data_IF_261713746487
#
_entry.id   IF_261713746487
#
_cell.length_a   1.000
_cell.length_b   1.000
_cell.length_c   1.000
_cell.angle_alpha   90.00
_cell.angle_beta   90.00
_cell.angle_gamma   90.00
#
_symmetry.space_group_name_H-M   'P 1'
#
loop_
_entity.id
_entity.type
_entity.pdbx_description
1 polymer ?
#
# COMPACT_ATOMS: atom_id res chain seq x y z
N UNK A 1 -22.78 29.90 7.31
CA UNK A 1 -22.19 28.63 6.89
C UNK A 1 -20.71 28.99 7.27
N UNK A 2 -19.88 28.19 8.36
CA UNK A 2 -18.82 28.54 8.63
C UNK A 2 -17.98 26.92 8.04
N UNK A 3 -16.58 27.35 7.24
CA UNK A 3 -15.75 26.55 6.39
C UNK A 3 -14.34 26.22 7.00
N UNK A 4 -13.69 25.52 7.73
CA UNK A 4 -12.74 25.30 8.05
C UNK A 4 -11.58 24.16 7.68
N UNK A 5 -10.63 24.78 7.52
CA UNK A 5 -9.32 23.76 6.64
C UNK A 5 -8.43 23.43 7.63
N UNK A 6 -8.13 22.06 7.96
CA UNK A 6 -7.12 21.75 9.08
C UNK A 6 -5.91 21.42 8.41
N UNK A 7 -4.51 21.88 9.03
CA UNK A 7 -3.31 21.28 8.29
C UNK A 7 -3.15 20.02 7.50
N UNK A 8 -4.17 19.26 7.15
CA UNK A 8 -4.35 17.91 6.97
C UNK A 8 -5.01 18.00 5.62
N UNK A 9 -5.55 19.26 5.43
CA UNK A 9 -6.42 19.29 4.13
C UNK A 9 -8.00 18.84 3.95
N UNK A 10 -8.54 18.67 5.43
CA UNK A 10 -9.93 18.17 5.63
C UNK A 10 -10.66 19.22 5.87
N UNK A 11 -11.81 19.31 4.87
CA UNK A 11 -12.46 20.78 4.98
C UNK A 11 -13.53 20.39 5.89
N UNK A 12 -14.01 21.07 6.90
CA UNK A 12 -15.06 20.63 7.91
C UNK A 12 -16.05 21.87 7.03
N UNK A 13 -17.62 21.91 7.34
CA UNK A 13 -18.19 22.44 6.89
C UNK A 13 -19.53 22.10 7.65
N UNK A 14 -19.34 23.64 8.71
CA UNK A 14 -20.44 23.51 9.84
C UNK A 14 -21.52 24.54 9.39
N UNK A 15 -22.84 24.08 8.90
CA UNK A 15 -24.19 24.84 8.68
C UNK A 15 -24.90 25.13 9.90
N UNK A 16 -25.22 26.21 10.29
CA UNK A 16 -25.73 26.65 11.36
C UNK A 16 -27.01 27.14 11.22
N UNK A 17 -27.88 25.74 9.88
CA UNK A 17 -29.19 26.23 9.99
C UNK A 17 -29.86 24.18 9.95
N UNK A 18 -28.85 23.45 10.10
CA UNK A 18 -29.02 21.83 10.07
C UNK A 18 -30.05 21.61 11.54
N UNK A 19 -30.79 21.86 11.97
CA UNK A 19 -31.32 21.26 13.22
C UNK A 19 -32.53 20.74 12.66
N UNK A 20 -32.88 19.62 13.39
CA UNK A 20 -33.68 18.65 13.42
C UNK A 20 -33.50 17.21 12.69
N UNK A 21 -33.27 16.28 12.70
CA UNK A 21 -33.70 15.51 14.00
C UNK A 21 -33.43 14.40 13.88
N UNK A 22 -32.85 13.52 15.03
CA UNK A 22 -32.04 12.06 15.89
C UNK A 22 -33.67 11.84 16.14
N UNK A 23 -34.18 10.78 15.96
CA UNK A 23 -34.21 9.67 16.49
C UNK A 23 -34.84 8.05 15.90
N UNK A 24 -34.35 6.95 16.06
CA UNK A 24 -34.89 5.81 16.22
C UNK A 24 -35.92 5.13 14.94
N UNK A 25 -36.05 4.28 14.15
CA UNK A 25 -36.09 2.28 14.26
C UNK A 25 -36.16 1.93 13.12
N UNK A 26 -35.48 0.65 13.40
CA UNK A 26 -35.24 -0.58 12.71
C UNK A 26 -36.78 -0.52 11.70
N UNK A 27 -36.54 -1.16 10.52
CA UNK A 27 -36.79 -2.81 9.77
C UNK A 27 -36.69 -2.50 8.56
N UNK A 28 -36.44 -4.09 8.11
CA UNK A 28 -35.99 -4.30 6.93
C UNK A 28 -37.00 -4.46 5.69
N UNK A 29 -36.37 -4.74 4.52
CA UNK A 29 -37.03 -5.04 3.00
C UNK A 29 -38.34 -4.86 2.63
N UNK A 30 -37.33 -4.52 1.13
CA UNK A 30 -38.36 -5.21 -0.09
C UNK A 30 -38.82 -3.74 -0.85
N UNK A 31 -39.08 -4.13 -2.34
CA UNK A 31 -39.39 -3.68 -3.28
C UNK A 31 -38.71 -2.37 -4.00
N UNK A 32 -38.35 -2.63 -5.33
CA UNK A 32 -38.62 -1.94 -6.50
C UNK A 32 -39.45 -1.92 -7.01
N UNK A 33 -40.63 -0.62 -7.10
CA UNK A 33 -41.28 -0.42 -8.52
C UNK A 33 -42.22 0.93 -8.65
N UNK A 34 -41.92 2.30 -9.01
CA UNK A 34 -42.78 2.62 -9.76
C UNK A 34 -43.59 3.77 -8.83
N UNK A 35 -43.43 4.94 -9.27
CA UNK A 35 -44.67 5.73 -9.60
C UNK A 35 -43.82 6.95 -10.00
N UNK A 36 -43.79 7.40 -11.52
CA UNK A 36 -43.99 8.45 -12.12
C UNK A 36 -44.68 9.35 -11.67
N UNK A 37 -44.71 10.46 -10.71
CA UNK A 37 -45.82 11.71 -10.16
C UNK A 37 -45.48 13.22 -10.53
N UNK A 38 -45.57 13.19 -12.11
CA UNK A 38 -46.00 14.24 -12.49
C UNK A 38 -45.58 15.76 -11.76
N UNK A 39 -44.72 16.37 -12.00
CA UNK A 39 -45.06 18.32 -12.02
C UNK A 39 -46.16 18.29 -11.95
N UNK A 40 -46.45 19.02 -10.96
CA UNK A 40 -47.35 20.61 -10.85
C UNK A 40 -46.68 21.33 -10.03
N UNK A 41 -46.69 22.32 -10.23
CA UNK A 41 -46.43 23.48 -9.05
C UNK A 41 -47.21 22.84 -7.74
N UNK A 42 -46.84 23.74 -6.49
CA UNK A 42 -46.96 25.22 -6.28
C UNK A 42 -45.70 25.27 -5.09
N UNK A 43 -45.11 27.21 -5.11
CA UNK A 43 -44.21 27.78 -4.47
C UNK A 43 -44.39 27.95 -3.05
N UNK A 44 -43.67 27.63 -2.24
CA UNK A 44 -43.14 28.46 -1.07
C UNK A 44 -41.68 27.85 -1.05
N UNK A 45 -40.51 28.35 -2.18
CA UNK A 45 -39.37 28.76 -1.82
C UNK A 45 -38.56 29.85 -1.55
N UNK A 46 -38.13 30.20 0.04
CA UNK A 46 -37.70 31.45 0.63
C UNK A 46 -36.39 31.53 -0.68
N UNK A 47 -36.58 33.11 -1.09
CA UNK A 47 -35.57 33.25 -1.93
C UNK A 47 -33.90 33.02 -1.28
N UNK A 48 -33.23 32.18 -1.52
CA UNK A 48 -32.14 31.91 -1.06
C UNK A 48 -31.17 33.24 -2.04
N UNK A 49 -30.83 33.72 -1.17
CA UNK A 49 -29.95 34.93 -2.07
C UNK A 49 -28.73 34.58 -3.07
N UNK A 50 -29.14 35.11 -4.07
CA UNK A 50 -28.03 35.02 -5.14
C UNK A 50 -26.59 34.89 -5.08
N UNK A 51 -26.27 35.77 -4.19
CA UNK A 51 -24.76 35.95 -3.87
C UNK A 51 -24.34 34.41 -3.04
N UNK A 52 -25.11 33.68 -2.54
CA UNK A 52 -24.02 32.87 -1.47
C UNK A 52 -23.81 31.35 -2.67
N UNK A 53 -24.91 31.42 -3.44
CA UNK A 53 -25.43 30.85 -5.01
C UNK A 53 -23.50 30.70 -5.49
N UNK A 54 -23.65 31.98 -5.70
CA UNK A 54 -22.32 32.65 -7.00
C UNK A 54 -21.44 32.62 -6.11
N UNK A 55 -21.08 32.94 -4.68
CA UNK A 55 -19.84 32.62 -3.74
C UNK A 55 -19.24 31.09 -3.67
N UNK A 56 -20.44 30.14 -3.65
CA UNK A 56 -20.30 28.54 -3.76
C UNK A 56 -19.48 28.25 -4.98
N UNK A 57 -20.42 29.01 -6.27
CA UNK A 57 -20.16 28.70 -7.68
C UNK A 57 -18.18 29.12 -7.67
N UNK A 58 -18.18 30.23 -7.41
CA UNK A 58 -16.94 30.77 -7.40
C UNK A 58 -15.64 30.46 -6.42
N UNK A 59 -16.25 29.59 -5.76
CA UNK A 59 -15.63 28.61 -4.52
C UNK A 59 -14.97 27.27 -5.61
N UNK A 60 -16.27 26.48 -5.94
CA UNK A 60 -15.82 25.29 -6.96
C UNK A 60 -15.14 25.67 -8.18
N UNK A 61 -15.72 26.82 -8.53
CA UNK A 61 -14.43 27.82 -10.03
C UNK A 61 -12.78 27.72 -9.89
N UNK A 62 -12.94 28.14 -8.55
CA UNK A 62 -11.43 28.54 -8.11
C UNK A 62 -10.56 27.05 -7.26
N UNK A 63 -11.57 26.45 -7.28
CA UNK A 63 -10.55 24.50 -6.73
C UNK A 63 -10.54 24.34 -7.83
N UNK A 64 -11.25 24.41 -8.69
CA UNK A 64 -10.74 23.78 -10.60
C UNK A 64 -9.62 23.94 -11.00
N UNK A 65 -9.60 25.58 -11.01
CA UNK A 65 -8.81 26.19 -11.54
C UNK A 65 -7.26 25.86 -10.55
N UNK A 66 -7.37 25.82 -9.40
CA UNK A 66 -6.28 25.45 -8.19
C UNK A 66 -6.44 24.11 -9.18
N UNK A 67 -7.08 22.81 -9.01
CA UNK A 67 -6.51 21.66 -9.67
C UNK A 67 -5.92 21.56 -11.09
N UNK A 68 -6.23 22.71 -11.81
CA UNK A 68 -5.55 22.70 -13.12
C UNK A 68 -4.67 23.90 -13.17
N UNK A 69 -4.29 24.85 -12.29
CA UNK A 69 -2.79 24.78 -12.27
C UNK A 69 -1.85 24.55 -11.75
N UNK A 70 -2.18 23.85 -10.98
CA UNK A 70 -1.31 22.77 -10.09
C UNK A 70 -1.23 21.85 -10.96
N UNK A 71 0.14 21.89 -12.04
CA UNK A 71 0.88 21.32 -13.00
C UNK A 71 0.17 19.75 -13.18
N UNK A 72 -0.34 19.39 -14.83
CA UNK A 72 -0.47 17.61 -15.13
C UNK A 72 -0.13 16.95 -14.17
N UNK A 73 0.91 16.76 -13.76
CA UNK A 73 2.32 15.70 -13.35
C UNK A 73 2.26 15.55 -12.03
N UNK A 74 1.54 16.41 -10.76
CA UNK A 74 1.78 16.12 -9.38
C UNK A 74 0.86 16.16 -8.61
N UNK A 75 -0.52 15.30 -8.54
CA UNK A 75 -0.98 14.36 -8.01
C UNK A 75 -1.28 12.76 -7.73
N UNK A 76 -1.04 12.28 -8.72
CA UNK A 76 -0.11 10.91 -8.96
C UNK A 76 0.81 10.56 -9.17
N UNK A 77 2.03 10.99 -8.41
CA UNK A 77 3.46 10.19 -8.67
C UNK A 77 3.29 8.79 -8.06
N UNK A 78 3.10 8.15 -8.55
CA UNK A 78 3.15 6.49 -8.07
C UNK A 78 5.08 6.01 -8.35
N UNK A 79 5.47 7.09 -8.62
CA UNK A 79 7.08 6.99 -8.69
C UNK A 79 7.82 7.15 -7.33
N UNK A 80 8.60 5.87 -7.08
CA UNK A 80 8.71 4.95 -6.06
C UNK A 80 10.18 6.05 -5.41
N UNK A 81 10.76 6.88 -6.23
CA UNK A 81 11.69 7.89 -5.99
C UNK A 81 11.02 9.34 -4.85
N UNK A 82 9.95 9.35 -5.28
CA UNK A 82 8.99 10.39 -4.55
C UNK A 82 8.38 9.60 -3.13
N UNK A 83 8.41 8.52 -3.20
CA UNK A 83 7.33 7.64 -2.00
C UNK A 83 8.26 7.54 -1.14
N UNK A 84 9.67 6.87 -1.52
CA UNK A 84 10.72 6.60 -0.84
C UNK A 84 11.56 7.09 -0.40
N UNK A 85 12.79 7.04 0.59
CA UNK A 85 13.65 8.52 0.53
C UNK A 85 14.88 7.28 -0.03
N UNK A 86 15.03 6.65 -1.46
CA UNK A 86 15.77 6.39 -2.14
C UNK A 86 16.31 7.31 -3.34
N UNK A 87 17.44 7.17 -3.72
CA UNK A 87 18.37 8.01 -5.21
C UNK A 87 18.23 7.10 -6.19
N UNK A 88 18.02 7.95 -7.70
CA UNK A 88 18.42 7.32 -8.60
C UNK A 88 19.31 6.30 -8.61
N UNK A 89 20.53 6.41 -8.01
CA UNK A 89 21.16 4.74 -7.86
C UNK A 89 20.44 3.39 -7.17
N UNK A 90 19.97 3.90 -5.76
CA UNK A 90 19.47 2.76 -5.72
C UNK A 90 18.47 2.40 -6.73
N UNK A 91 17.15 3.12 -7.23
CA UNK A 91 16.57 2.71 -8.39
C UNK A 91 17.24 1.72 -9.31
N UNK A 92 18.10 2.05 -9.51
CA UNK A 92 19.38 1.63 -10.82
C UNK A 92 19.63 0.06 -9.92
N UNK A 93 19.86 -0.10 -8.90
CA UNK A 93 20.21 -1.25 -8.68
C UNK A 93 19.06 -2.40 -8.20
N UNK A 94 17.56 -1.64 -8.39
CA UNK A 94 16.44 -2.43 -8.71
C UNK A 94 16.06 -2.76 -9.54
N UNK A 95 16.10 -2.07 -10.67
CA UNK A 95 16.06 -2.30 -12.36
C UNK A 95 17.07 -3.63 -12.35
N UNK A 96 18.17 -3.31 -11.73
CA UNK A 96 18.85 -4.44 -12.18
C UNK A 96 18.99 -5.95 -11.84
N UNK A 97 18.24 -5.82 -10.57
CA UNK A 97 18.31 -6.96 -9.55
C UNK A 97 16.75 -7.52 -10.26
N UNK A 98 15.80 -6.85 -10.96
CA UNK A 98 14.47 -7.16 -11.47
C UNK A 98 15.04 -8.18 -13.08
N UNK A 99 15.86 -7.25 -13.51
CA UNK A 99 15.68 -7.22 -15.21
C UNK A 99 15.12 -6.76 -15.72
N UNK A 100 14.31 -5.32 -15.02
CA UNK A 100 13.36 -4.74 -15.71
C UNK A 100 13.77 -3.43 -15.40
N UNK A 101 13.53 -2.05 -16.49
CA UNK A 101 13.56 -0.80 -16.76
C UNK A 101 12.16 -0.12 -15.96
N UNK A 102 10.83 -0.98 -16.06
CA UNK A 102 9.66 -0.41 -15.47
C UNK A 102 8.84 -1.02 -14.44
N UNK A 103 8.10 -0.77 -13.81
CA UNK A 103 7.92 -0.72 -12.54
C UNK A 103 6.03 -0.18 -12.36
N UNK A 104 5.18 -0.72 -11.58
CA UNK A 104 4.31 -0.12 -11.35
C UNK A 104 3.95 -0.57 -9.41
N UNK A 105 3.46 0.74 -9.30
CA UNK A 105 3.27 0.45 -7.32
C UNK A 105 2.14 0.08 -7.21
N UNK A 106 1.88 -1.69 -6.75
CA UNK A 106 0.64 -2.43 -6.42
C UNK A 106 -0.11 -1.94 -5.15
N UNK A 107 0.66 -1.86 -4.32
CA UNK A 107 0.24 -1.77 -2.82
C UNK A 107 0.92 -0.65 -2.25
N UNK A 108 0.34 0.20 -1.30
CA UNK A 108 0.77 1.17 -0.06
C UNK A 108 0.34 1.23 1.46
N UNK A 109 1.10 0.94 2.39
CA UNK A 109 0.29 0.48 3.68
C UNK A 109 0.07 2.14 4.28
N UNK A 110 0.42 2.86 3.57
CA UNK A 110 0.10 4.27 4.54
C UNK A 110 -1.86 4.32 3.34
N UNK A 111 -1.23 4.19 2.39
CA UNK A 111 -2.76 4.74 1.48
C UNK A 111 -3.43 3.43 1.83
N UNK A 112 -3.23 2.13 1.78
CA UNK A 112 -4.85 0.73 1.45
C UNK A 112 -4.92 0.29 2.75
N UNK A 113 -3.97 0.65 4.05
CA UNK A 113 -4.14 0.02 4.95
C UNK A 113 -2.80 -1.13 4.86
N UNK A 114 -3.20 -1.46 6.04
CA UNK A 114 -2.21 -2.66 6.63
C UNK A 114 -2.62 -3.97 6.94
N UNK A 115 -3.44 -4.94 5.75
CA UNK A 115 -4.20 -6.11 5.87
C UNK A 115 -3.55 -7.15 5.19
N UNK A 116 -3.45 -8.52 5.37
CA UNK A 116 -3.58 -9.81 5.08
C UNK A 116 -4.57 -9.20 3.34
N UNK A 117 -5.75 -9.23 3.82
CA UNK A 117 -6.44 -9.23 2.70
C UNK A 117 -6.19 -8.21 1.40
N UNK A 118 -6.03 -7.23 1.81
CA UNK A 118 -5.32 -5.48 1.05
C UNK A 118 -4.11 -6.30 0.28
N UNK A 119 -2.96 -6.99 0.83
CA UNK A 119 -2.00 -7.06 0.90
C UNK A 119 -2.07 -7.99 -0.57
N UNK A 120 -2.85 -9.10 -0.04
CA UNK A 120 -2.77 -10.38 -0.92
C UNK A 120 -3.68 -9.76 -2.33
N UNK A 121 -4.60 -9.34 -2.22
CA UNK A 121 -5.74 -8.78 -3.37
C UNK A 121 -4.75 -7.35 -4.28
N UNK A 122 -3.84 -7.15 -4.23
CA UNK A 122 -2.86 -6.43 -5.18
C UNK A 122 -1.71 -7.46 -5.66
N UNK A 123 -1.29 -8.15 -4.82
CA UNK A 123 -0.17 -9.08 -5.79
C UNK A 123 -0.74 -10.24 -6.16
N UNK A 124 -1.99 -11.17 -6.17
CA UNK A 124 -2.40 -12.00 -6.32
C UNK A 124 -2.15 -12.08 -8.75
N UNK A 125 -1.70 -12.90 -8.55
CA UNK A 125 -1.81 -13.65 -10.34
C UNK A 125 -0.72 -12.32 -10.71
N UNK A 126 0.16 -11.58 -9.87
CA UNK A 126 1.21 -11.09 -10.12
C UNK A 126 2.45 -11.47 -10.44
N UNK A 127 3.27 -11.55 -11.29
CA UNK A 127 5.18 -11.51 -11.35
C UNK A 127 5.67 -11.21 -11.40
N UNK A 128 6.59 -11.12 -11.21
CA UNK A 128 8.04 -9.94 -11.10
C UNK A 128 7.91 -9.25 -9.58
N UNK A 129 7.22 -9.57 -8.42
CA UNK A 129 6.63 -8.81 -7.79
C UNK A 129 7.82 -8.10 -6.43
N UNK A 130 8.23 -7.42 -6.52
CA UNK A 130 9.20 -6.76 -5.04
C UNK A 130 8.26 -5.98 -3.99
N UNK A 131 8.45 -7.16 -2.58
CA UNK A 131 8.38 -6.20 -1.67
C UNK A 131 9.44 -5.14 -0.68
N UNK A 132 9.05 -3.95 -0.60
CA UNK A 132 9.76 -3.40 0.25
C UNK A 132 9.30 -2.64 1.42
N UNK A 133 10.02 -2.93 2.34
CA UNK A 133 10.16 -2.89 4.24
C UNK A 133 10.88 -1.58 4.24
N UNK A 134 10.12 -0.32 4.06
CA UNK A 134 10.78 1.12 4.87
C UNK A 134 10.74 0.72 6.52
N UNK A 135 12.25 0.82 7.17
CA UNK A 135 12.53 1.54 8.34
C UNK A 135 12.68 2.78 8.92
N UNK A 136 12.98 3.02 10.17
CA UNK A 136 13.16 4.22 10.76
C UNK A 136 14.96 4.45 9.77
N UNK A 137 15.65 3.49 9.90
CA UNK A 137 16.76 3.41 9.44
C UNK A 137 17.46 2.91 7.89
N UNK A 138 16.47 1.70 7.61
CA UNK A 138 17.07 0.77 6.96
C UNK A 138 15.96 0.59 5.64
N UNK A 139 16.04 0.27 4.11
CA UNK A 139 15.22 0.04 3.36
C UNK A 139 15.87 -1.59 2.44
N UNK A 140 14.94 -2.96 2.96
CA UNK A 140 15.36 -3.77 2.51
C UNK A 140 14.02 -4.35 2.27
N UNK A 141 13.89 -6.37 1.20
CA UNK A 141 13.25 -6.35 0.65
C UNK A 141 13.06 -7.88 0.38
N UNK A 142 12.21 -8.57 -0.64
CA UNK A 142 12.38 -9.73 -1.25
C UNK A 142 11.57 -9.28 -2.48
N UNK A 143 12.09 -10.51 -3.83
CA UNK A 143 11.60 -10.55 -4.82
C UNK A 143 11.54 -11.47 -5.35
N UNK A 144 10.35 -11.95 -5.86
CA UNK A 144 9.47 -12.87 -6.26
C UNK A 144 9.09 -12.93 -7.78
N UNK A 145 9.61 -13.68 -8.99
CA UNK A 145 9.58 -13.40 -10.19
C UNK A 145 8.18 -14.57 -10.95
N UNK A 146 8.19 -15.43 -10.42
CA UNK A 146 7.01 -16.48 -10.64
C UNK A 146 5.40 -15.51 -10.48
N UNK A 147 4.37 -15.72 -10.64
CA UNK A 147 3.33 -15.15 -10.66
C UNK A 147 2.18 -15.99 -9.18
N UNK A 148 2.36 -14.88 -8.77
CA UNK A 148 1.35 -14.97 -6.93
C UNK A 148 0.08 -16.25 -7.15
N UNK A 149 0.06 -17.04 -6.47
CA UNK A 149 -1.17 -17.40 -6.57
C UNK A 149 -2.20 -16.59 -6.52
N UNK A 150 -3.53 -17.03 -6.29
CA UNK A 150 -4.60 -16.67 -5.58
C UNK A 150 -4.94 -17.50 -4.16
N UNK A 151 -5.44 -16.75 -3.02
CA UNK A 151 -5.27 -17.19 -2.03
C UNK A 151 -6.13 -18.37 -1.76
N UNK A 152 -5.86 -19.65 -1.40
CA UNK A 152 -6.37 -20.94 -1.51
C UNK A 152 -7.72 -20.75 -0.33
N UNK A 153 -8.38 -21.38 -0.66
CA UNK A 153 -9.85 -21.35 0.69
C UNK A 153 -9.51 -22.12 1.75
N UNK A 154 -8.61 -23.24 2.11
CA UNK A 154 -8.16 -24.15 3.04
C UNK A 154 -6.31 -24.12 3.08
N UNK A 155 -5.84 -24.24 3.91
CA UNK A 155 -4.11 -24.14 4.02
C UNK A 155 -3.74 -23.48 3.32
N UNK A 156 -2.13 -24.15 3.21
CA UNK A 156 -1.19 -22.65 3.15
C UNK A 156 -0.63 -22.88 1.66
N UNK A 157 -0.44 -22.25 0.42
CA UNK A 157 0.46 -22.38 -0.89
C UNK A 157 1.45 -21.06 -0.90
N UNK A 158 2.82 -22.36 -1.25
CA UNK A 158 4.12 -21.20 -1.21
C UNK A 158 4.44 -21.67 -2.64
N UNK A 159 5.36 -20.44 -2.37
CA UNK A 159 6.02 -20.22 -4.00
C UNK A 159 7.50 -20.92 -3.99
N UNK A 160 7.73 -21.22 -4.87
CA UNK A 160 9.24 -21.97 -4.47
C UNK A 160 10.22 -20.55 -4.77
N UNK A 161 11.84 -20.82 -4.15
CA UNK A 161 12.10 -19.57 -3.60
C UNK A 161 13.08 -19.94 -5.49
N UNK A 162 12.72 -20.88 -6.35
CA UNK A 162 13.45 -20.62 -7.73
C UNK A 162 13.75 -18.99 -8.00
N UNK A 163 14.19 -18.22 -8.63
CA UNK A 163 14.46 -16.82 -8.74
C UNK A 163 13.91 -15.92 -7.73
N UNK A 164 14.06 -16.53 -6.16
CA UNK A 164 13.41 -15.71 -5.39
C UNK A 164 14.95 -15.26 -4.65
N UNK A 165 14.96 -13.70 -4.32
CA UNK A 165 16.31 -12.85 -3.73
C UNK A 165 15.48 -12.47 -2.59
N UNK A 166 16.44 -11.88 -1.51
CA UNK A 166 15.92 -10.89 -0.32
C UNK A 166 17.46 -9.94 -0.64
N UNK A 167 17.23 -8.66 -0.31
CA UNK A 167 18.08 -7.44 -0.25
C UNK A 167 18.06 -6.39 1.02
N UNK A 168 19.41 -5.77 0.76
CA UNK A 168 19.07 -4.53 1.63
C UNK A 168 19.34 -3.68 0.60
N UNK A 169 18.81 -2.80 0.51
CA UNK A 169 18.73 -1.75 -0.56
C UNK A 169 19.13 -0.16 0.33
N UNK A 170 19.27 -0.07 1.58
CA UNK A 170 19.52 1.04 2.81
C UNK A 170 19.41 0.66 3.98
N UNK A 171 20.71 0.59 4.26
CA UNK A 171 20.95 0.25 6.05
C UNK A 171 21.76 1.69 6.72
N UNK A 172 21.69 1.30 7.97
CA UNK A 172 22.79 2.43 9.02
C UNK A 172 23.87 2.45 8.98
N UNK A 173 24.55 1.55 8.48
CA UNK A 173 25.74 2.00 8.01
C UNK A 173 26.67 1.46 6.72
N UNK A 174 26.27 2.52 5.96
CA UNK A 174 25.85 2.88 4.61
C UNK A 174 26.70 2.19 3.86
N UNK A 175 26.37 0.51 3.84
CA UNK A 175 27.14 0.14 3.09
C UNK A 175 26.28 -0.42 1.48
N UNK A 176 26.97 -0.78 0.53
CA UNK A 176 25.94 -0.72 -0.51
C UNK A 176 25.16 -1.62 -0.73
N UNK A 177 24.03 -1.44 -1.51
CA UNK A 177 22.89 -2.16 -1.64
C UNK A 177 23.72 -3.91 -2.33
N UNK A 178 23.00 -4.39 -1.85
CA UNK A 178 23.12 -6.43 -2.28
C UNK A 178 22.15 -6.84 -1.83
N UNK A 179 21.90 -8.27 -2.46
CA UNK A 179 21.13 -9.08 -2.92
C UNK A 179 22.10 -10.33 -2.19
N UNK A 180 20.62 -11.45 -1.94
CA UNK A 180 20.80 -12.90 -1.25
C UNK A 180 20.12 -13.85 -1.61
N UNK A 181 20.88 -15.02 -1.98
CA UNK A 181 19.89 -16.04 -2.76
C UNK A 181 19.67 -16.92 -1.80
N UNK A 182 18.39 -17.49 -2.51
CA UNK A 182 18.29 -18.91 -1.39
C UNK A 182 19.07 -19.86 -1.31
N UNK A 183 20.11 -20.52 -0.80
CA UNK A 183 21.51 -22.14 -0.80
C UNK A 183 20.65 -23.48 -1.38
N UNK A 184 19.04 -23.28 -1.27
CA UNK A 184 18.23 -24.73 -2.03
C UNK A 184 17.31 -23.64 -3.00
N UNK A 185 17.36 -24.36 -4.10
CA UNK A 185 16.78 -23.44 -5.31
C UNK A 185 15.24 -23.98 -5.48
N UNK A 186 15.10 -25.10 -4.50
CA UNK A 186 13.67 -25.86 -4.33
C UNK A 186 13.00 -25.89 -2.92
N UNK A 187 13.32 -24.87 -2.19
CA UNK A 187 12.95 -24.38 -0.96
C UNK A 187 11.54 -23.67 -1.50
N UNK A 188 10.91 -23.38 -0.50
CA UNK A 188 9.73 -22.88 -0.09
C UNK A 188 9.90 -21.15 0.31
N UNK A 189 9.64 -20.16 -0.61
CA UNK A 189 9.48 -18.98 -0.16
C UNK A 189 8.41 -17.99 0.09
N UNK A 190 7.51 -17.28 -0.15
CA UNK A 190 6.29 -16.67 -0.19
C UNK A 190 5.18 -17.63 0.73
N UNK A 191 4.58 -17.51 1.83
CA UNK A 191 3.02 -18.15 2.16
C UNK A 191 1.99 -17.63 1.75
N UNK A 192 1.55 -17.96 1.04
CA UNK A 192 -0.12 -17.63 0.58
C UNK A 192 -1.00 -18.36 2.10
N UNK A 193 -1.57 -17.64 3.35
CA UNK A 193 -2.23 -18.05 4.09
C UNK A 193 -3.77 -18.75 3.40
N UNK A 194 -4.53 -19.32 3.69
CA UNK A 194 -5.98 -19.60 3.59
C UNK A 194 -6.70 -17.88 3.87
N UNK A 195 -7.62 -18.31 3.39
CA UNK A 195 -8.77 -17.13 3.78
C UNK A 195 -9.20 -16.78 5.35
N UNK A 196 -9.72 -18.44 5.77
CA UNK A 196 -10.43 -18.82 6.77
C UNK A 196 -9.21 -18.87 8.10
N UNK A 197 -7.83 -18.63 8.00
CA UNK A 197 -6.84 -18.34 8.73
C UNK A 197 -6.92 -17.33 9.55
N UNK A 198 -7.15 -17.32 10.70
CA UNK A 198 -7.48 -15.95 11.62
C UNK A 198 -6.06 -15.83 12.16
N UNK A 199 -4.85 -15.04 11.57
CA UNK A 199 -3.72 -14.80 11.51
C UNK A 199 -3.64 -13.52 11.95
N UNK A 200 -2.60 -12.79 12.55
CA UNK A 200 -2.09 -11.07 12.62
C UNK A 200 -0.93 -11.34 11.50
N UNK A 201 -0.45 -11.74 10.83
CA UNK A 201 0.36 -12.43 9.84
C UNK A 201 0.14 -11.46 8.71
N UNK A 202 0.23 -10.67 8.52
CA UNK A 202 -0.21 -9.84 7.01
C UNK A 202 0.85 -10.63 5.64
N UNK A 203 2.28 -10.88 5.39
CA UNK A 203 2.87 -11.02 4.64
C UNK A 203 3.66 -11.97 5.41
N UNK A 204 4.03 -13.16 4.91
CA UNK A 204 5.10 -14.15 5.47
C UNK A 204 6.66 -14.41 4.24
N UNK A 205 7.63 -14.32 4.28
CA UNK A 205 8.37 -14.65 3.43
C UNK A 205 9.19 -15.71 3.92
N UNK A 206 8.65 -16.69 4.17
CA UNK A 206 9.62 -17.88 4.55
C UNK A 206 11.04 -18.20 4.78
N UNK A 207 11.48 -18.03 5.96
CA UNK A 207 13.12 -17.69 6.44
C UNK A 207 13.97 -16.17 6.08
N UNK A 208 12.82 -15.64 5.74
CA UNK A 208 13.34 -14.31 5.73
C UNK A 208 12.83 -12.87 6.98
N UNK A 209 11.08 -13.21 6.29
CA UNK A 209 10.54 -12.03 6.92
C UNK A 209 8.81 -12.36 7.25
N UNK A 210 8.84 -12.10 8.59
CA UNK A 210 7.08 -11.96 9.41
C UNK A 210 6.66 -10.43 9.22
N UNK A 211 5.69 -9.90 8.50
CA UNK A 211 5.41 -9.17 8.98
C UNK A 211 3.51 -8.76 9.64
N UNK A 212 3.60 -7.89 10.49
CA UNK A 212 1.94 -8.03 11.17
C UNK A 212 1.20 -7.38 10.99
N UNK A 213 -0.04 -7.41 11.09
CA UNK A 213 -0.80 -6.16 10.93
C UNK A 213 -0.80 -4.66 11.76
N UNK A 214 0.04 -5.03 13.30
CA UNK A 214 0.50 -4.19 13.74
C UNK A 214 2.05 -3.25 13.37
N UNK A 215 2.04 -3.52 12.14
CA UNK A 215 3.62 -3.01 11.39
C UNK A 215 4.85 -3.50 11.95
N UNK A 216 4.97 -4.41 13.21
CA UNK A 216 5.99 -5.05 13.62
C UNK A 216 6.14 -6.24 12.53
N UNK A 217 7.25 -6.53 12.24
CA UNK A 217 8.49 -7.10 11.36
C UNK A 217 9.30 -7.83 12.57
N UNK A 218 9.46 -9.46 12.50
CA UNK A 218 10.39 -10.19 12.43
C UNK A 218 11.44 -11.10 11.49
N UNK A 219 12.71 -10.78 11.33
CA UNK A 219 13.54 -11.10 10.50
C UNK A 219 13.51 -12.86 11.11
N UNK A 220 13.96 -13.84 10.13
CA UNK A 220 13.46 -15.18 11.10
C UNK A 220 15.42 -15.24 11.19
N UNK A 221 15.90 -15.76 11.92
CA UNK A 221 17.21 -15.99 13.17
C UNK A 221 18.11 -17.00 12.36
N UNK A 222 17.42 -17.74 11.21
CA UNK A 222 17.98 -18.81 10.87
C UNK A 222 18.25 -18.37 9.56
N UNK A 223 18.54 -16.90 8.83
CA UNK A 223 18.29 -16.44 7.68
C UNK A 223 20.03 -16.82 7.03
N UNK A 224 21.08 -17.01 7.77
CA UNK A 224 22.02 -18.00 7.34
C UNK A 224 22.09 -18.53 6.95
N UNK A 225 21.38 -19.56 7.27
CA UNK A 225 21.17 -21.05 7.11
C UNK A 225 20.34 -21.33 6.00
N UNK A 226 19.70 -20.46 5.52
CA UNK A 226 18.48 -20.20 3.74
C UNK A 226 19.09 -19.39 3.07
N UNK A 227 19.90 -18.01 3.10
CA UNK A 227 20.01 -17.45 2.16
C UNK A 227 21.96 -17.00 2.31
N UNK A 228 22.69 -17.33 0.90
CA UNK A 228 24.02 -16.66 0.98
C UNK A 228 24.33 -15.26 0.24
N UNK A 229 24.90 -14.62 0.04
CA UNK A 229 25.72 -13.93 -0.45
C UNK A 229 26.63 -14.82 -1.61
N UNK A 230 26.80 -14.54 -2.73
CA UNK A 230 27.46 -15.80 -3.74
C UNK A 230 28.89 -15.29 -3.96
N UNK A 231 29.38 -14.11 -3.04
CA UNK A 231 30.96 -13.47 -3.19
C UNK A 231 30.99 -13.70 -1.54
N UNK A 232 30.42 -13.65 -0.84
CA UNK A 232 30.89 -14.10 0.27
C UNK A 232 30.67 -14.86 1.62
N UNK A 233 30.51 -16.36 1.86
CA UNK A 233 30.36 -17.01 2.49
C UNK A 233 30.07 -16.78 4.03
N UNK A 234 30.92 -15.52 4.60
CA UNK A 234 30.78 -15.14 5.92
C UNK A 234 30.18 -13.93 6.10
N UNK A 235 29.17 -13.85 5.29
CA UNK A 235 28.46 -12.63 5.13
C UNK A 235 27.50 -12.34 6.84
N UNK A 236 28.01 -11.54 7.55
CA UNK A 236 27.47 -11.50 8.43
C UNK A 236 25.74 -10.87 9.21
N UNK A 237 24.95 -11.29 8.22
CA UNK A 237 23.25 -11.44 8.38
C UNK A 237 22.92 -10.38 9.66
N UNK A 238 23.66 -10.73 10.89
CA UNK A 238 22.75 -10.17 11.99
C UNK A 238 23.13 -8.13 12.05
N UNK A 239 24.39 -7.78 11.35
CA UNK A 239 25.10 -6.83 11.30
C UNK A 239 24.15 -5.96 10.48
N UNK A 240 23.48 -6.50 9.18
CA UNK A 240 22.78 -5.76 8.31
C UNK A 240 21.29 -5.70 8.28
N UNK A 241 20.77 -6.64 8.69
CA UNK A 241 19.14 -6.74 9.39
C UNK A 241 18.90 -6.63 11.05
N UNK A 242 18.02 -5.45 11.44
CA UNK A 242 17.50 -5.53 12.39
C UNK A 242 16.65 -7.14 12.52
N UNK A 243 16.72 -7.85 13.97
CA UNK A 243 15.99 -9.13 13.82
C UNK A 243 14.31 -9.14 14.19
N UNK A 244 14.30 -7.89 14.93
CA UNK A 244 12.74 -7.27 14.76
C UNK A 244 13.03 -5.58 14.77
N UNK A 245 11.47 -5.91 14.76
CA UNK A 245 11.40 -3.82 14.39
C UNK A 245 10.12 -3.37 14.51
N UNK A 246 9.60 -2.31 13.89
CA UNK A 246 8.46 -1.57 12.96
C UNK A 246 8.95 -1.14 11.67
N UNK A 247 7.49 -1.75 10.56
CA UNK A 247 7.73 -0.70 9.74
C UNK A 247 7.11 0.23 9.00
N UNK A 248 7.96 1.53 8.83
CA UNK A 248 6.68 2.73 8.61
C UNK A 248 6.15 2.15 7.54
N UNK A 249 6.87 2.05 6.67
CA UNK A 249 5.91 1.62 4.96
C UNK A 249 5.96 0.15 4.31
N UNK A 250 5.10 -0.73 4.17
CA UNK A 250 4.93 -1.56 2.60
C UNK A 250 5.08 -1.04 1.62
N UNK A 251 6.15 -1.40 0.64
CA UNK A 251 5.30 -1.03 -0.80
C UNK A 251 5.36 -2.51 -1.58
N UNK A 252 4.88 -2.86 -2.44
CA UNK A 252 4.42 -4.04 -3.05
C UNK A 252 4.23 -3.13 -4.66
N UNK A 253 5.58 -3.87 -5.26
CA UNK A 253 5.73 -3.20 -6.84
C UNK A 253 5.67 -4.11 -7.70
N UNK A 254 4.99 -4.26 -8.40
CA UNK A 254 5.38 -5.46 -10.35
C UNK A 254 6.40 -4.45 -11.35
N UNK A 255 7.15 -5.34 -11.62
CA UNK A 255 8.36 -4.98 -12.55
C UNK A 255 7.75 -5.78 -13.91
N UNK A 256 8.10 -4.77 -15.09
CA UNK A 256 7.72 -5.56 -16.48
C UNK A 256 8.68 -4.52 -17.28
#
# INVERSE_FOLDING_TARGET
>A
MKVEINNFGIIHIHCNHCEYSQQSSIQENSLKKSIEMKLKSDESLLPVQSHEIQSVRNFLQTLNDFALKVHPNTINSNDLMTLLPISQSHLLFLQQWSEHMNYKVLYRSSRDGLSKKGVQNSIKNKSNVMALFETKNSIFGCFYRLPIPSQPSTGHVYLNCHYHFVFNLLNSYNCSPFRLHSRQLNDKSLIISALDEYTHNVFVSRGFITLQDTFKFIINSKITQKYCEYDNPYFNFNKYFEQEGYIKELFLIEWY
#
